data_IF_736993534041
#
_entry.id   IF_736993534041
#
_cell.length_a   1.000
_cell.length_b   1.000
_cell.length_c   1.000
_cell.angle_alpha   90.00
_cell.angle_beta   90.00
_cell.angle_gamma   90.00
#
_symmetry.space_group_name_H-M   'P 1'
#
loop_
_entity.id
_entity.type
_entity.pdbx_description
1 polymer ?
#
# COMPACT_ATOMS: atom_id res chain seq x y z
N UNK A 1 7.77 4.57 -23.02
CA UNK A 1 6.90 4.65 -21.95
C UNK A 1 7.22 3.50 -21.14
N UNK A 2 7.10 3.77 -19.78
CA UNK A 2 6.77 3.30 -18.54
C UNK A 2 6.62 1.41 -18.69
N UNK A 3 7.56 1.20 -19.68
CA UNK A 3 7.25 -0.67 -19.50
C UNK A 3 7.26 -1.12 -18.16
N UNK A 4 7.82 -0.34 -17.21
CA UNK A 4 8.57 -1.22 -15.57
C UNK A 4 7.73 -0.71 -14.82
N UNK A 5 6.53 0.09 -14.77
CA UNK A 5 5.20 0.41 -13.92
C UNK A 5 3.83 -0.81 -13.87
N UNK A 6 3.68 -1.56 -15.00
CA UNK A 6 2.86 -2.97 -15.19
C UNK A 6 3.17 -3.92 -14.17
N UNK A 7 2.39 -4.33 -13.27
CA UNK A 7 2.50 -5.97 -12.35
C UNK A 7 0.99 -6.30 -12.39
N UNK A 8 1.45 -7.71 -12.64
CA UNK A 8 0.09 -8.62 -12.53
C UNK A 8 -0.39 -8.66 -11.29
N UNK A 9 -1.69 -8.98 -11.18
CA UNK A 9 -2.83 -9.13 -9.89
C UNK A 9 -2.81 -10.77 -10.42
N UNK A 10 -2.12 -11.30 -9.06
CA UNK A 10 -1.82 -12.68 -8.41
C UNK A 10 -2.82 -13.40 -7.06
N UNK A 11 -3.50 -14.54 -7.73
CA UNK A 11 -4.42 -14.80 -6.36
C UNK A 11 -3.39 -15.26 -4.68
N UNK A 12 -3.82 -15.01 -3.93
CA UNK A 12 -2.41 -15.16 -2.51
C UNK A 12 -4.31 -16.16 -1.87
N UNK A 13 -3.74 -17.12 -1.04
CA UNK A 13 -4.24 -17.59 0.02
C UNK A 13 -5.83 -18.38 -0.65
N UNK A 14 -6.75 -18.75 0.25
CA UNK A 14 -7.54 -19.98 -0.34
C UNK A 14 -9.15 -19.16 -1.32
N UNK A 15 -8.34 -18.48 -2.41
CA UNK A 15 -8.86 -18.01 -3.62
C UNK A 15 -10.09 -16.91 -3.67
N UNK A 16 -9.96 -16.18 -2.51
CA UNK A 16 -10.96 -14.87 -2.50
C UNK A 16 -10.21 -13.26 -2.66
N UNK A 17 -8.67 -13.57 -2.07
CA UNK A 17 -7.86 -12.18 -2.20
C UNK A 17 -6.68 -12.60 -3.19
N UNK A 18 -6.48 -11.22 -4.03
CA UNK A 18 -5.55 -11.00 -4.90
C UNK A 18 -4.52 -9.57 -4.20
N UNK A 19 -3.62 -10.30 -4.68
CA UNK A 19 -2.10 -9.25 -4.28
C UNK A 19 -1.77 -8.42 -5.60
N UNK A 20 -0.91 -7.41 -5.79
CA UNK A 20 -0.13 -6.64 -6.31
C UNK A 20 1.24 -6.63 -5.71
N UNK A 21 2.51 -7.16 -6.48
CA UNK A 21 3.88 -6.79 -6.28
C UNK A 21 4.40 -5.13 -5.93
N UNK A 22 4.57 -4.56 -4.65
CA UNK A 22 4.99 -3.21 -4.68
C UNK A 22 6.42 -3.73 -4.77
N UNK A 23 7.28 -2.48 -5.74
CA UNK A 23 8.33 -2.41 -5.66
C UNK A 23 9.54 -1.91 -4.11
N UNK A 24 9.95 -2.14 -4.14
CA UNK A 24 10.95 -2.27 -2.36
C UNK A 24 11.07 -0.62 -2.57
N UNK A 25 11.58 0.03 -3.87
CA UNK A 25 11.60 1.53 -3.97
C UNK A 25 11.00 2.08 -3.36
N UNK A 26 9.28 1.79 -3.57
CA UNK A 26 8.43 2.64 -3.44
C UNK A 26 8.14 2.30 -1.78
N UNK A 27 8.45 0.83 -1.22
CA UNK A 27 7.77 0.79 0.09
C UNK A 27 8.92 1.23 0.97
N UNK A 28 10.11 1.41 0.64
CA UNK A 28 11.17 2.66 1.30
C UNK A 28 10.86 4.04 1.02
N UNK A 29 10.53 4.51 -0.01
CA UNK A 29 9.84 6.11 0.26
C UNK A 29 8.87 6.34 0.68
N UNK A 30 7.74 5.66 1.35
CA UNK A 30 6.68 5.01 1.76
C UNK A 30 7.21 5.39 3.59
N UNK A 31 8.42 4.67 4.06
CA UNK A 31 8.93 4.42 5.14
C UNK A 31 8.49 3.35 5.39
N UNK A 32 7.86 2.41 4.89
CA UNK A 32 6.64 1.59 5.12
C UNK A 32 7.75 0.18 5.44
N UNK A 33 7.42 -0.62 6.75
CA UNK A 33 7.84 -1.74 7.31
C UNK A 33 7.49 -2.76 7.14
N UNK A 34 7.61 -4.13 7.14
CA UNK A 34 6.81 -5.55 7.26
C UNK A 34 6.14 -5.58 8.28
N UNK A 35 4.89 -6.35 8.19
CA UNK A 35 3.87 -6.78 8.82
C UNK A 35 3.13 -5.54 9.81
N UNK A 36 3.45 -4.31 9.10
CA UNK A 36 2.71 -3.20 9.57
C UNK A 36 1.21 -2.99 8.77
N UNK A 37 0.13 -2.31 9.80
CA UNK A 37 -0.90 -2.21 9.12
C UNK A 37 -1.31 -1.14 8.24
N UNK A 38 -2.33 -1.40 7.06
CA UNK A 38 -2.36 -0.20 6.05
C UNK A 38 -4.00 -0.41 6.17
N UNK A 39 -4.53 0.62 5.71
CA UNK A 39 -5.85 0.97 4.99
C UNK A 39 -5.66 0.60 3.66
N UNK A 40 -6.49 -0.20 3.23
CA UNK A 40 -6.87 -0.24 1.88
C UNK A 40 -8.17 0.33 1.42
N UNK A 41 -8.43 1.59 0.49
CA UNK A 41 -9.88 1.75 -0.01
C UNK A 41 -9.58 1.88 -1.60
N UNK A 42 -11.10 1.70 -1.77
CA UNK A 42 -11.44 1.45 -3.36
C UNK A 42 -11.64 3.28 -3.82
N UNK A 43 -11.21 3.60 -4.88
CA UNK A 43 -11.65 5.28 -5.25
C UNK A 43 -12.36 4.70 -6.75
N UNK A 44 -12.53 5.61 -7.55
CA UNK A 44 -12.99 5.58 -9.17
C UNK A 44 -11.63 5.10 -9.36
N UNK A 45 -11.65 3.93 -10.30
CA UNK A 45 -10.51 3.14 -11.11
C UNK A 45 -9.44 2.99 -10.40
N UNK A 46 -9.56 3.03 -9.05
CA UNK A 46 -7.83 2.44 -8.92
C UNK A 46 -7.97 2.19 -7.11
N UNK A 47 -7.42 1.43 -6.70
CA UNK A 47 -6.99 1.53 -5.00
C UNK A 47 -6.17 2.29 -4.07
N UNK A 48 -6.42 3.25 -3.16
CA UNK A 48 -5.13 3.69 -2.63
C UNK A 48 -4.83 2.93 -1.45
N UNK A 49 -3.64 2.88 -1.13
CA UNK A 49 -2.95 2.65 0.03
C UNK A 49 -2.70 3.24 0.92
N UNK A 50 -2.82 3.37 2.28
CA UNK A 50 -2.12 4.19 3.73
C UNK A 50 -1.94 3.64 4.98
N UNK A 51 -0.54 4.28 5.09
CA UNK A 51 -0.35 3.68 6.81
C UNK A 51 -2.00 4.18 7.33
N UNK A 52 -2.16 3.05 8.21
CA UNK A 52 -3.03 2.82 9.14
C UNK A 52 -2.75 3.63 10.60
N UNK A 53 -2.08 4.71 10.51
CA UNK A 53 -1.72 5.61 11.49
C UNK A 53 -2.59 6.01 12.88
N UNK A 54 -2.58 5.07 13.70
CA UNK A 54 -4.01 5.05 14.70
C UNK A 54 -3.26 5.56 15.49
N UNK A 55 -4.17 6.85 15.53
CA UNK A 55 -4.69 8.30 16.13
C UNK A 55 -3.31 9.07 17.54
N UNK A 56 -2.75 8.15 17.72
CA UNK A 56 -1.53 8.40 18.92
C UNK A 56 -0.24 9.54 18.09
N UNK A 57 -0.49 9.60 16.65
CA UNK A 57 0.74 10.40 16.08
C UNK A 57 -0.19 12.32 15.28
N UNK A 58 -1.20 12.14 15.25
CA UNK A 58 -1.98 12.90 14.48
C UNK A 58 -0.73 14.92 14.73
N UNK A 59 -1.45 14.66 16.20
CA UNK A 59 -0.18 15.95 16.64
C UNK A 59 0.93 16.74 16.48
N UNK A 60 2.11 15.52 15.94
CA UNK A 60 3.59 15.97 15.63
C UNK A 60 3.59 16.69 14.18
N UNK A 61 2.60 16.69 13.35
CA UNK A 61 3.15 17.38 12.21
C UNK A 61 2.54 18.70 12.00
N UNK A 62 1.78 19.15 12.91
CA UNK A 62 1.45 20.88 13.28
C UNK A 62 2.57 21.37 14.13
N UNK A 63 3.98 21.58 14.05
CA UNK A 63 4.94 22.28 14.32
C UNK A 63 6.35 22.28 13.94
#
# INVERSE_FOLDING_TARGET
>A
MAKNKIRKLTRVGDARSMSVVIPAEIIAALAWREHQRLIVRKIAGAVVIRDARTKKNINRDIR
#
